data_IF_687432532725
#
_entry.id   IF_687432532725
#
_cell.length_a   1.000
_cell.length_b   1.000
_cell.length_c   1.000
_cell.angle_alpha   90.00
_cell.angle_beta   90.00
_cell.angle_gamma   90.00
#
_symmetry.space_group_name_H-M   'P 1'
#
loop_
_entity.id
_entity.type
_entity.pdbx_description
1 polymer ?
#
# COMPACT_ATOMS: atom_id res chain seq x y z
N UNK A 1 -12.43 11.22 13.72
CA UNK A 1 -12.48 9.72 13.71
C UNK A 1 -12.90 9.26 15.18
N UNK A 2 -12.20 9.37 16.21
CA UNK A 2 -12.11 9.25 17.84
C UNK A 2 -13.41 9.18 17.82
N UNK A 3 -14.19 10.46 17.85
CA UNK A 3 -15.56 10.46 18.30
C UNK A 3 -16.74 9.58 17.71
N UNK A 4 -16.48 9.19 16.30
CA UNK A 4 -17.42 8.50 15.49
C UNK A 4 -17.44 7.09 15.96
N UNK A 5 -16.22 6.63 16.36
CA UNK A 5 -15.37 5.32 16.34
C UNK A 5 -16.23 5.25 18.11
N UNK A 6 -16.17 5.81 19.41
CA UNK A 6 -16.96 5.94 20.42
C UNK A 6 -18.04 5.32 20.06
N UNK A 7 -18.82 6.62 19.20
CA UNK A 7 -20.43 6.25 19.04
C UNK A 7 -20.97 5.30 18.83
N UNK A 8 -20.30 4.50 17.44
CA UNK A 8 -20.36 3.37 16.92
C UNK A 8 -20.40 1.97 18.31
N UNK A 9 -19.12 2.25 18.81
CA UNK A 9 -18.72 1.43 19.84
C UNK A 9 -20.06 1.02 21.01
N UNK A 10 -20.45 2.09 21.56
CA UNK A 10 -21.69 2.35 22.38
C UNK A 10 -22.71 1.73 21.66
N UNK A 11 -23.36 1.95 20.53
CA UNK A 11 -24.72 1.67 19.57
C UNK A 11 -24.49 -0.08 19.58
N UNK A 12 -22.83 -0.16 18.87
CA UNK A 12 -22.92 -2.39 18.86
C UNK A 12 -22.96 -2.61 20.44
N UNK A 13 -22.68 -1.89 21.77
CA UNK A 13 -22.65 -2.55 23.14
C UNK A 13 -24.23 -2.85 23.25
N UNK A 14 -25.05 -1.45 22.45
CA UNK A 14 -26.56 -1.49 23.18
C UNK A 14 -27.45 -2.42 21.78
N UNK A 15 -26.82 -3.55 20.97
CA UNK A 15 -26.85 -3.83 19.58
C UNK A 15 -27.97 -3.18 19.04
N UNK A 16 -27.91 -2.16 18.72
CA UNK A 16 -28.76 -0.97 17.57
C UNK A 16 -28.49 -1.11 16.39
N UNK A 17 -27.95 -2.03 15.70
CA UNK A 17 -27.44 -2.46 14.67
C UNK A 17 -27.91 -3.82 14.48
N UNK A 18 -29.36 -3.96 13.59
CA UNK A 18 -29.98 -5.09 13.86
C UNK A 18 -30.25 -6.32 12.04
N UNK A 19 -29.14 -5.18 11.69
CA UNK A 19 -29.13 -6.36 10.33
C UNK A 19 -28.09 -5.70 9.45
N UNK A 20 -27.85 -6.44 8.49
CA UNK A 20 -26.39 -6.12 7.42
C UNK A 20 -26.74 -4.63 6.63
N UNK A 21 -27.58 -4.07 6.96
CA UNK A 21 -27.97 -2.55 5.98
C UNK A 21 -27.63 -1.51 6.92
N UNK A 22 -27.66 -1.65 8.08
CA UNK A 22 -27.38 -0.92 9.37
C UNK A 22 -26.40 -0.81 9.62
N UNK A 23 -25.65 -2.22 9.26
CA UNK A 23 -24.13 -1.94 9.61
C UNK A 23 -23.39 -1.52 8.24
N UNK A 24 -24.03 -1.56 6.85
CA UNK A 24 -23.72 -0.56 5.87
C UNK A 24 -23.54 0.48 5.92
N UNK A 25 -25.19 1.00 5.85
CA UNK A 25 -25.65 2.63 5.92
C UNK A 25 -25.57 3.18 7.22
N UNK A 26 -25.38 2.47 8.52
CA UNK A 26 -25.55 3.58 10.00
C UNK A 26 -24.35 3.41 10.51
N UNK A 27 -23.31 2.65 9.65
CA UNK A 27 -21.41 2.31 10.74
C UNK A 27 -20.99 2.68 9.48
N UNK A 28 -21.00 1.49 7.92
CA UNK A 28 -19.39 1.89 7.68
C UNK A 28 -19.60 2.56 6.54
N UNK A 29 -20.53 3.40 6.13
CA UNK A 29 -20.72 4.72 5.48
C UNK A 29 -20.41 5.89 5.89
N UNK A 30 -20.84 6.07 7.11
CA UNK A 30 -20.04 7.34 8.39
C UNK A 30 -18.69 7.18 8.94
N UNK A 31 -18.35 5.54 8.77
CA UNK A 31 -16.28 6.07 8.68
C UNK A 31 -16.38 6.39 7.57
N UNK A 32 -16.42 5.46 6.06
CA UNK A 32 -15.93 5.61 5.07
C UNK A 32 -15.81 7.30 4.97
N UNK A 33 -17.15 7.96 4.93
CA UNK A 33 -17.28 9.48 4.96
C UNK A 33 -16.09 10.43 6.03
N UNK A 34 -15.89 9.75 7.15
CA UNK A 34 -15.03 10.61 7.75
C UNK A 34 -13.83 10.57 7.36
N UNK A 35 -13.34 9.43 6.53
CA UNK A 35 -12.06 9.27 6.04
C UNK A 35 -12.06 10.11 4.95
N UNK A 36 -13.00 10.78 4.61
CA UNK A 36 -12.66 11.94 3.16
C UNK A 36 -13.34 11.28 2.14
N UNK A 37 -14.42 10.29 1.82
CA UNK A 37 -14.72 9.67 1.09
C UNK A 37 -16.21 10.37 0.63
N UNK A 38 -16.83 11.09 -0.39
CA UNK A 38 -17.62 11.89 -0.72
C UNK A 38 -19.33 10.55 -0.89
N UNK A 39 -19.19 9.55 0.19
CA UNK A 39 -20.79 8.44 0.21
C UNK A 39 -21.76 9.04 -1.04
N UNK A 40 -22.02 10.50 -0.98
CA UNK A 40 -23.12 11.11 -1.74
C UNK A 40 -22.88 11.41 -2.96
N UNK A 41 -21.06 11.19 -3.75
CA UNK A 41 -20.74 10.38 -4.83
C UNK A 41 -20.92 9.85 -5.66
N UNK A 42 -21.56 9.05 -6.57
CA UNK A 42 -21.65 7.70 -7.17
C UNK A 42 -20.67 7.35 -8.10
N UNK A 43 -19.81 8.29 -8.42
CA UNK A 43 -18.54 7.99 -9.15
C UNK A 43 -17.22 8.07 -8.27
N UNK A 44 -17.75 8.13 -7.04
CA UNK A 44 -16.71 7.54 -5.79
C UNK A 44 -16.79 6.91 -4.64
N UNK A 45 -18.13 6.34 -4.53
CA UNK A 45 -19.01 5.14 -3.38
C UNK A 45 -19.52 4.89 -4.22
N UNK A 46 -19.58 3.24 -4.65
CA UNK A 46 -20.58 2.97 -5.35
C UNK A 46 -21.18 1.83 -4.48
N UNK A 47 -22.01 1.81 -4.11
CA UNK A 47 -23.18 0.57 -3.62
C UNK A 47 -23.62 -0.61 -4.60
N UNK A 48 -24.00 -1.92 -4.41
CA UNK A 48 -24.13 -3.03 -4.99
C UNK A 48 -22.99 -3.05 -5.93
N UNK A 49 -22.03 -3.18 -6.02
CA UNK A 49 -20.93 -3.33 -7.40
C UNK A 49 -20.96 -4.50 -8.16
N UNK A 50 -21.50 -4.89 -8.93
CA UNK A 50 -20.89 -5.72 -9.71
C UNK A 50 -19.74 -6.27 -10.08
N UNK A 51 -19.15 -6.67 -9.17
CA UNK A 51 -17.40 -7.33 -9.60
C UNK A 51 -16.96 -8.12 -10.13
N UNK A 52 -17.94 -8.85 -10.81
CA UNK A 52 -17.68 -9.92 -11.41
C UNK A 52 -18.76 -10.10 -13.10
N UNK A 53 -18.00 -10.84 -13.99
CA UNK A 53 -18.57 -11.04 -15.16
C UNK A 53 -19.57 -12.22 -15.41
N UNK A 54 -19.92 -13.01 -14.35
CA UNK A 54 -20.57 -13.55 -14.08
C UNK A 54 -22.23 -13.48 -14.27
N UNK A 55 -23.14 -14.13 -14.26
CA UNK A 55 -24.50 -13.79 -14.64
C UNK A 55 -24.87 -14.02 -13.29
N UNK A 56 -24.34 -14.40 -11.70
CA UNK A 56 -24.78 -14.61 -10.57
C UNK A 56 -24.55 -12.99 -10.54
N UNK A 57 -26.18 -12.92 -9.41
CA UNK A 57 -26.12 -11.67 -8.89
C UNK A 57 -25.56 -10.80 -7.64
N UNK A 58 -24.12 -11.65 -7.60
CA UNK A 58 -23.64 -11.19 -6.60
C UNK A 58 -22.52 -9.81 -6.48
N UNK A 59 -22.72 -9.29 -5.60
CA UNK A 59 -22.38 -7.60 -5.54
C UNK A 59 -21.17 -7.81 -4.41
N UNK A 60 -20.43 -6.51 -4.57
CA UNK A 60 -19.94 -6.16 -3.17
C UNK A 60 -21.24 -4.90 -2.87
N UNK A 61 -20.88 -4.96 -1.67
CA UNK A 61 -21.38 -3.81 -0.56
C UNK A 61 -21.41 -2.42 -1.09
N UNK A 62 -20.02 -2.48 -1.17
CA UNK A 62 -19.23 -0.89 -1.45
C UNK A 62 -18.13 -0.62 -2.13
N UNK A 63 -18.19 -0.29 -2.94
CA UNK A 63 -16.88 -0.40 -3.83
C UNK A 63 -16.15 1.42 -3.61
N UNK A 64 -15.29 1.29 -3.62
CA UNK A 64 -14.58 2.65 -3.57
C UNK A 64 -13.67 3.31 -4.75
N UNK A 65 -13.54 4.45 -5.61
CA UNK A 65 -13.39 4.62 -6.29
C UNK A 65 -11.94 5.89 -6.71
N UNK A 66 -11.20 5.77 -6.84
CA UNK A 66 -10.47 7.20 -7.50
C UNK A 66 -10.19 7.51 -8.46
N UNK A 67 -9.91 8.49 -9.59
CA UNK A 67 -9.80 8.88 -10.04
C UNK A 67 -8.75 8.48 -11.22
N UNK A 68 -7.43 7.74 -10.27
CA UNK A 68 -6.22 7.27 -10.72
C UNK A 68 -6.26 5.75 -10.41
N UNK A 69 -7.06 5.33 -10.27
CA UNK A 69 -6.96 3.74 -10.42
C UNK A 69 -7.94 3.26 -11.52
N UNK A 70 -7.64 2.54 -12.20
CA UNK A 70 -8.11 1.84 -13.66
C UNK A 70 -9.17 1.24 -13.11
N UNK A 71 -8.98 0.77 -11.97
CA UNK A 71 -9.76 -0.16 -11.21
C UNK A 71 -10.59 -0.05 -9.35
N UNK A 72 -10.92 -0.51 -9.09
CA UNK A 72 -11.51 0.12 -8.08
C UNK A 72 -10.73 -0.14 -6.85
N UNK A 73 -10.51 0.85 -6.14
CA UNK A 73 -9.45 0.97 -4.94
C UNK A 73 -9.43 0.10 -3.47
N UNK A 74 -11.12 0.11 -3.28
CA UNK A 74 -11.02 -0.90 -2.15
C UNK A 74 -12.73 -1.60 -2.26
N UNK A 75 -12.72 -2.95 -2.26
CA UNK A 75 -14.10 -3.41 -1.76
C UNK A 75 -13.98 -3.50 -0.58
N UNK A 76 -15.49 -3.33 0.41
CA UNK A 76 -16.16 -3.20 1.41
C UNK A 76 -17.08 -4.13 1.57
N UNK A 77 -17.00 -5.43 2.00
CA UNK A 77 -18.12 -6.58 1.94
C UNK A 77 -18.64 -6.25 3.47
N UNK A 78 -19.85 -6.19 4.07
CA UNK A 78 -20.70 -5.81 5.01
C UNK A 78 -21.30 -7.25 5.09
N UNK A 79 -21.41 -7.62 6.85
CA UNK A 79 -22.20 -8.42 7.50
C UNK A 79 -22.76 -8.41 8.70
N UNK A 80 -23.98 -9.08 8.72
CA UNK A 80 -24.73 -8.47 9.95
C UNK A 80 -23.54 -9.27 11.21
N UNK A 81 -24.12 -7.98 12.79
CA UNK A 81 -22.82 -7.91 13.42
C UNK A 81 -23.40 -9.34 14.00
N UNK A 82 -21.72 -9.99 14.28
CA UNK A 82 -21.41 -11.48 14.69
C UNK A 82 -21.83 -12.42 13.91
N UNK A 83 -22.40 -12.19 12.65
CA UNK A 83 -22.00 -13.63 11.48
C UNK A 83 -20.84 -13.96 11.48
N UNK A 84 -19.73 -13.43 11.59
CA UNK A 84 -18.04 -13.80 11.46
C UNK A 84 -18.19 -14.69 12.20
N UNK A 85 -18.59 -15.20 13.57
CA UNK A 85 -18.07 -16.64 13.90
C UNK A 85 -18.90 -17.59 13.06
N UNK A 86 -19.70 -17.54 11.95
CA UNK A 86 -20.52 -18.47 11.29
C UNK A 86 -20.03 -18.89 9.80
N UNK A 87 -19.37 -18.62 9.30
CA UNK A 87 -19.19 -18.48 7.62
C UNK A 87 -18.25 -16.96 7.25
N UNK A 88 -17.11 -16.91 8.11
CA UNK A 88 -15.92 -16.43 7.80
C UNK A 88 -15.17 -16.67 6.67
N UNK A 89 -15.33 -17.90 5.89
CA UNK A 89 -14.77 -18.98 5.32
C UNK A 89 -15.25 -18.74 3.91
N UNK A 90 -16.85 -18.44 3.82
CA UNK A 90 -17.19 -18.15 2.82
C UNK A 90 -17.39 -16.94 2.45
N UNK A 91 -17.31 -16.06 2.81
CA UNK A 91 -17.07 -14.21 2.28
C UNK A 91 -15.60 -14.16 1.97
N UNK A 92 -14.60 -14.66 2.65
CA UNK A 92 -13.49 -14.86 2.00
C UNK A 92 -13.21 -15.36 0.64
N UNK A 93 -13.85 -16.99 0.63
CA UNK A 93 -14.16 -16.88 -0.99
C UNK A 93 -14.60 -16.37 -1.83
N UNK A 94 -15.67 -15.47 -1.60
CA UNK A 94 -16.77 -14.81 -2.18
C UNK A 94 -16.01 -13.65 -2.68
N UNK A 95 -15.02 -12.78 -1.52
CA UNK A 95 -14.17 -11.66 -2.62
C UNK A 95 -12.98 -12.51 -3.22
N UNK A 96 -12.36 -13.18 -2.88
CA UNK A 96 -11.51 -14.22 -3.63
C UNK A 96 -12.41 -13.72 -5.02
N UNK A 97 -13.11 -14.58 -5.57
CA UNK A 97 -13.87 -14.43 -6.48
C UNK A 97 -14.21 -13.13 -7.46
N UNK A 98 -14.36 -11.96 -6.48
CA UNK A 98 -14.35 -10.59 -6.83
C UNK A 98 -13.06 -10.24 -7.35
N UNK A 99 -12.04 -10.36 -6.85
CA UNK A 99 -10.61 -9.91 -6.91
C UNK A 99 -10.48 -10.07 -8.64
N UNK A 100 -10.57 -11.74 -8.77
CA UNK A 100 -10.48 -12.34 -10.13
C UNK A 100 -10.65 -11.31 -11.25
N UNK A 101 -11.90 -10.64 -11.32
CA UNK A 101 -12.50 -10.47 -12.45
C UNK A 101 -12.16 -8.58 -12.59
N UNK A 102 -11.99 -8.30 -11.12
CA UNK A 102 -12.08 -6.67 -10.49
C UNK A 102 -11.49 -6.51 -9.67
N UNK A 103 -10.14 -6.02 -9.64
CA UNK A 103 -8.83 -6.17 -8.63
C UNK A 103 -8.95 -4.73 -8.00
N UNK A 104 -9.57 -4.69 -6.67
CA UNK A 104 -9.37 -4.11 -5.45
C UNK A 104 -7.79 -3.87 -4.60
N UNK A 105 -7.24 -2.47 -4.94
CA UNK A 105 -6.20 -2.75 -3.81
C UNK A 105 -6.32 -3.12 -2.63
N UNK A 106 -7.25 -2.86 -1.82
CA UNK A 106 -7.75 -3.15 -0.21
C UNK A 106 -9.42 -3.94 -0.66
N UNK A 107 -9.38 -5.25 0.16
CA UNK A 107 -10.37 -6.13 -0.04
C UNK A 107 -10.53 -6.09 1.90
N UNK A 108 -11.79 -5.54 2.44
CA UNK A 108 -12.38 -4.91 3.71
C UNK A 108 -13.69 -5.91 3.75
N UNK A 109 -13.50 -7.00 5.10
CA UNK A 109 -14.43 -7.40 5.77
C UNK A 109 -14.85 -6.94 6.57
N UNK A 110 -16.29 -6.25 6.68
CA UNK A 110 -16.86 -5.91 8.19
C UNK A 110 -18.06 -6.51 8.68
N UNK A 111 -18.09 -6.79 9.75
CA UNK A 111 -19.42 -7.04 10.67
C UNK A 111 -19.99 -5.97 11.89
N UNK A 112 -19.58 -4.86 11.36
CA UNK A 112 -19.32 -3.42 12.23
C UNK A 112 -18.90 -3.81 13.54
N UNK A 113 -18.61 -4.88 13.81
CA UNK A 113 -17.79 -5.26 15.28
C UNK A 113 -15.90 -5.64 14.56
N UNK A 114 -15.81 -6.56 14.37
CA UNK A 114 -14.51 -7.32 13.30
C UNK A 114 -14.44 -6.44 12.39
N UNK A 115 -13.26 -5.73 12.15
CA UNK A 115 -13.02 -5.61 10.65
C UNK A 115 -11.43 -6.12 9.84
N UNK A 116 -11.32 -6.62 9.08
CA UNK A 116 -10.43 -7.47 8.24
C UNK A 116 -10.46 -7.01 7.15
N UNK A 117 -8.65 -6.87 6.88
CA UNK A 117 -8.23 -5.95 5.69
C UNK A 117 -7.45 -6.90 4.90
N UNK A 118 -7.45 -6.74 3.69
CA UNK A 118 -6.54 -7.98 2.65
C UNK A 118 -6.35 -7.31 1.55
N UNK A 119 -5.07 -7.44 1.48
CA UNK A 119 -4.45 -6.99 0.29
C UNK A 119 -3.81 -7.69 -0.95
N UNK A 120 -4.53 -7.39 -2.18
CA UNK A 120 -4.66 -8.27 -3.24
C UNK A 120 -3.73 -8.23 -4.48
N UNK A 121 -3.29 -7.19 -4.43
CA UNK A 121 -1.43 -6.90 -5.17
C UNK A 121 -0.52 -7.64 -4.74
N UNK A 122 -0.11 -8.41 -3.07
CA UNK A 122 0.94 -8.74 -3.05
C UNK A 122 1.39 -10.12 -4.20
N UNK A 123 2.64 -10.16 -4.25
CA UNK A 123 3.15 -10.64 -5.23
C UNK A 123 3.66 -12.04 -4.79
N UNK A 124 2.76 -12.42 -3.38
CA UNK A 124 2.91 -13.63 -2.71
C UNK A 124 1.70 -14.48 -3.57
N UNK A 125 2.23 -15.61 -3.96
CA UNK A 125 1.31 -17.02 -4.45
C UNK A 125 0.89 -17.56 -3.34
N UNK A 126 0.02 -17.41 -2.80
CA UNK A 126 -0.60 -17.86 -1.13
C UNK A 126 -2.18 -17.84 -1.48
N UNK A 127 -2.62 -18.42 -0.40
CA UNK A 127 -4.22 -18.26 -0.06
C UNK A 127 -4.32 -17.35 0.15
N UNK A 128 -6.01 -16.71 0.36
CA UNK A 128 -6.50 -15.70 0.26
C UNK A 128 -6.31 -14.72 2.03
N UNK A 129 -6.28 -16.00 2.43
CA UNK A 129 -5.98 -15.67 4.00
C UNK A 129 -4.64 -14.90 4.51
N UNK A 130 -4.03 -15.88 3.30
CA UNK A 130 -2.16 -14.71 3.62
C UNK A 130 -2.30 -13.66 3.34
N UNK A 131 -3.23 -13.06 2.69
CA UNK A 131 -3.43 -11.71 2.16
C UNK A 131 -3.65 -11.02 3.41
N UNK A 132 -4.83 -11.14 4.54
CA UNK A 132 -4.70 -10.57 5.79
C UNK A 132 -3.47 -9.67 6.63
N UNK A 133 -3.43 -8.14 6.12
CA UNK A 133 -2.20 -7.47 7.27
C UNK A 133 -2.89 -6.78 8.30
N UNK A 134 -4.15 -6.56 8.35
CA UNK A 134 -4.67 -5.76 9.29
C UNK A 134 -6.01 -6.21 9.63
N UNK A 135 -6.12 -6.23 11.16
CA UNK A 135 -7.45 -6.62 11.96
C UNK A 135 -7.78 -6.10 13.36
N UNK A 136 -9.07 -5.93 13.50
CA UNK A 136 -8.97 -4.89 14.87
C UNK A 136 -10.98 -5.42 15.03
N UNK A 137 -10.87 -5.48 16.41
CA UNK A 137 -12.01 -5.17 17.18
C UNK A 137 -12.77 -4.21 17.60
N UNK A 138 -13.39 -3.37 16.97
CA UNK A 138 -14.39 -2.46 17.48
C UNK A 138 -14.64 -2.05 18.73
N UNK A 139 -14.90 -3.72 19.74
CA UNK A 139 -15.35 -3.22 21.09
C UNK A 139 -14.03 -3.40 21.97
N UNK A 140 -13.34 -4.48 21.55
CA UNK A 140 -12.07 -4.48 22.67
C UNK A 140 -10.94 -3.71 22.36
N UNK A 141 -10.61 -3.52 20.97
CA UNK A 141 -9.36 -2.81 20.88
C UNK A 141 -9.59 -1.03 20.98
N UNK A 142 -8.01 -0.57 21.50
CA UNK A 142 -7.60 0.86 21.36
C UNK A 142 -8.26 1.48 20.71
N UNK A 143 -9.49 2.80 20.75
CA UNK A 143 -9.82 3.25 19.99
C UNK A 143 -8.63 4.24 18.66
N UNK A 144 -7.65 4.74 19.25
CA UNK A 144 -6.50 5.28 19.11
C UNK A 144 -5.50 4.58 17.87
N UNK A 145 -5.64 3.00 18.36
CA UNK A 145 -4.94 1.99 17.40
C UNK A 145 -5.97 1.98 16.36
N UNK A 146 -7.30 2.11 16.50
CA UNK A 146 -8.22 1.28 15.48
C UNK A 146 -8.18 2.49 14.38
N UNK A 147 -8.44 3.92 14.92
CA UNK A 147 -8.37 5.09 14.44
C UNK A 147 -7.10 5.28 13.54
N UNK A 148 -5.94 5.42 13.90
CA UNK A 148 -4.62 4.92 13.35
C UNK A 148 -4.58 3.33 12.33
N UNK A 149 -4.83 2.43 12.23
CA UNK A 149 -5.51 1.42 11.32
C UNK A 149 -6.18 2.08 10.10
N UNK A 150 -7.85 2.47 10.51
CA UNK A 150 -8.57 3.28 9.61
C UNK A 150 -7.70 4.02 8.51
N UNK A 151 -7.08 5.50 9.48
CA UNK A 151 -6.87 6.48 8.92
C UNK A 151 -5.19 5.72 7.83
N UNK A 152 -4.74 4.87 8.13
CA UNK A 152 -3.78 4.25 7.37
C UNK A 152 -3.88 3.84 5.84
N UNK A 153 -4.89 2.87 6.23
CA UNK A 153 -5.28 2.24 5.09
C UNK A 153 -6.62 2.65 4.40
N UNK A 154 -7.41 3.38 4.83
CA UNK A 154 -9.10 3.38 4.12
C UNK A 154 -8.56 5.12 3.80
N UNK A 155 -8.17 6.03 4.81
CA UNK A 155 -8.31 7.39 4.55
C UNK A 155 -7.92 7.64 3.08
N UNK A 156 -8.53 8.42 1.83
CA UNK A 156 -9.06 8.64 1.13
C UNK A 156 -7.25 9.56 0.57
N UNK A 157 -6.97 10.00 0.95
CA UNK A 157 -5.62 11.24 0.43
C UNK A 157 -4.61 9.92 0.66
N UNK A 158 -4.54 8.79 1.92
CA UNK A 158 -3.15 7.97 2.05
C UNK A 158 -3.64 6.67 0.61
N UNK A 159 -4.67 6.43 0.06
CA UNK A 159 -5.43 5.40 -1.13
C UNK A 159 -4.41 6.17 -2.25
N UNK A 160 -4.59 7.91 -2.70
CA UNK A 160 -4.52 8.58 -3.96
C UNK A 160 -3.00 8.60 -3.56
N UNK A 161 -2.32 8.55 -2.44
CA UNK A 161 -0.58 8.98 -2.44
C UNK A 161 0.07 7.57 -2.38
N UNK A 162 -0.39 6.85 -2.81
CA UNK A 162 -0.23 5.00 -2.42
C UNK A 162 0.52 4.96 -0.97
N UNK A 163 0.28 5.92 -0.11
CA UNK A 163 1.27 5.37 1.06
C UNK A 163 0.58 4.31 1.78
N UNK A 164 -1.13 4.15 1.84
CA UNK A 164 -1.92 2.80 2.51
C UNK A 164 -1.14 1.76 2.02
N UNK A 165 -0.91 1.40 0.43
CA UNK A 165 -0.05 0.45 -0.36
C UNK A 165 1.45 0.18 0.23
N UNK A 166 2.12 1.33 -0.11
CA UNK A 166 3.27 0.63 0.69
C UNK A 166 3.21 0.45 2.35
N UNK A 167 2.91 0.64 3.14
CA UNK A 167 2.19 0.42 4.73
C UNK A 167 1.86 -0.89 4.54
N UNK A 168 0.67 -1.57 3.70
CA UNK A 168 -0.07 -2.57 3.59
C UNK A 168 1.30 -3.75 3.21
N UNK A 169 1.98 -3.50 1.98
CA UNK A 169 2.86 -4.33 1.84
C UNK A 169 4.30 -4.78 3.02
N UNK A 170 4.29 -3.45 3.46
CA UNK A 170 5.69 -3.82 4.98
C UNK A 170 4.96 -4.30 5.89
N UNK A 171 3.51 -4.35 6.44
CA UNK A 171 2.64 -5.14 7.40
C UNK A 171 2.87 -6.52 6.79
N UNK A 172 2.47 -6.90 5.54
CA UNK A 172 2.56 -8.54 5.25
C UNK A 172 4.18 -8.98 5.09
N UNK A 173 4.74 -8.11 5.16
CA UNK A 173 6.39 -8.74 4.94
C UNK A 173 6.56 -8.93 6.37
N UNK A 174 6.13 -8.41 7.23
CA UNK A 174 6.38 -8.23 8.68
C UNK A 174 5.81 -9.39 9.73
N UNK A 175 4.40 -9.97 8.92
CA UNK A 175 3.94 -11.09 9.29
C UNK A 175 4.17 -11.80 9.03
N UNK A 176 5.10 -12.21 7.36
CA UNK A 176 5.74 -13.33 6.99
C UNK A 176 6.54 -13.40 7.44
N UNK A 177 7.68 -12.93 8.45
CA UNK A 177 8.70 -12.96 8.81
C UNK A 177 8.32 -13.16 10.22
N UNK A 178 7.57 -12.76 10.92
CA UNK A 178 6.90 -13.38 12.35
C UNK A 178 6.62 -14.84 12.09
N UNK A 179 6.13 -15.06 11.37
CA UNK A 179 5.39 -16.88 11.02
C UNK A 179 6.76 -17.57 10.60
N UNK A 180 7.45 -16.92 9.99
CA UNK A 180 8.51 -18.07 9.65
C UNK A 180 9.44 -18.08 11.01
N UNK A 181 9.48 -17.24 11.58
CA UNK A 181 10.53 -17.09 12.58
C UNK A 181 9.42 -18.09 13.75
N UNK A 182 8.42 -18.05 13.97
CA UNK A 182 7.54 -18.76 15.05
C UNK A 182 7.98 -20.39 14.60
N UNK A 183 7.90 -20.56 13.08
CA UNK A 183 7.89 -22.07 12.20
C UNK A 183 9.38 -22.84 12.49
N UNK A 184 10.96 -21.49 12.88
CA UNK A 184 12.26 -22.30 12.74
C UNK A 184 12.43 -22.13 14.32
N UNK A 185 11.68 -21.56 15.02
CA UNK A 185 12.07 -21.44 16.49
C UNK A 185 12.33 -23.23 17.51
N UNK A 186 11.80 -23.96 17.35
CA UNK A 186 11.93 -25.27 17.17
C UNK A 186 12.93 -25.99 17.19
N UNK A 187 13.52 -25.38 16.12
CA UNK A 187 14.60 -26.21 15.02
C UNK A 187 16.01 -25.36 15.40
N UNK A 188 15.82 -23.69 15.77
CA UNK A 188 16.80 -23.24 16.42
C UNK A 188 17.07 -23.22 17.45
N UNK A 189 16.47 -23.90 18.19
CA UNK A 189 16.78 -24.07 20.08
C UNK A 189 17.71 -25.48 19.98
N UNK A 190 17.29 -26.76 18.84
CA UNK A 190 17.88 -27.65 18.98
C UNK A 190 19.79 -27.13 18.22
N UNK A 191 19.30 -26.29 17.27
CA UNK A 191 20.63 -26.02 16.58
C UNK A 191 21.44 -25.04 17.73
N UNK A 192 21.34 -24.52 18.39
CA UNK A 192 22.06 -23.92 19.92
C UNK A 192 23.02 -25.00 20.52
N UNK A 193 22.11 -26.38 20.63
CA UNK A 193 22.73 -27.22 21.63
C UNK A 193 23.76 -27.85 20.66
N UNK A 194 24.05 -27.50 19.36
CA UNK A 194 25.10 -28.06 18.56
C UNK A 194 26.41 -27.84 17.94
N UNK A 195 27.28 -28.04 18.56
CA UNK A 195 28.54 -27.45 17.46
C UNK A 195 28.17 -26.49 16.35
N UNK A 196 28.55 -25.41 16.02
CA UNK A 196 29.28 -24.55 17.08
C UNK A 196 28.47 -23.35 17.55
N UNK A 197 27.20 -24.07 18.05
CA UNK A 197 27.25 -23.39 19.28
C UNK A 197 26.49 -21.94 18.84
N UNK A 198 25.69 -21.94 18.09
CA UNK A 198 25.14 -20.29 17.49
C UNK A 198 24.20 -19.81 18.67
N UNK A 199 24.10 -18.44 18.78
CA UNK A 199 23.29 -17.67 19.21
C UNK A 199 21.98 -18.13 19.49
N UNK A 200 20.53 -17.95 19.79
CA UNK A 200 19.63 -18.77 19.15
C UNK A 200 19.04 -17.53 18.36
N UNK A 201 19.17 -16.11 17.96
CA UNK A 201 18.72 -15.36 17.05
C UNK A 201 19.77 -15.47 15.87
N UNK A 202 21.16 -16.05 15.94
CA UNK A 202 21.80 -16.36 14.87
C UNK A 202 21.45 -17.80 14.32
N UNK A 203 21.16 -18.64 14.78
CA UNK A 203 20.63 -19.95 14.59
C UNK A 203 19.45 -19.78 13.92
N UNK A 204 18.92 -18.47 14.08
CA UNK A 204 17.13 -18.30 13.24
C UNK A 204 17.47 -17.49 12.06
N UNK A 205 18.19 -17.00 11.95
CA UNK A 205 19.02 -15.70 10.79
C UNK A 205 19.16 -17.09 9.84
N UNK A 206 20.60 -18.34 10.29
CA UNK A 206 20.79 -18.93 9.21
C UNK A 206 19.86 -19.94 8.75
N UNK A 207 18.67 -20.29 9.61
CA UNK A 207 17.58 -21.57 9.29
C UNK A 207 16.50 -20.60 8.56
N UNK A 208 16.29 -19.62 8.61
CA UNK A 208 15.29 -18.38 7.53
C UNK A 208 16.30 -18.41 6.50
N UNK A 209 17.75 -17.69 6.43
CA UNK A 209 18.52 -17.93 5.02
C UNK A 209 18.17 -18.90 4.10
N UNK A 210 18.39 -20.16 4.82
CA UNK A 210 18.24 -21.37 3.93
C UNK A 210 16.62 -21.35 3.05
N UNK A 211 15.42 -20.78 3.80
CA UNK A 211 14.81 -21.03 3.15
C UNK A 211 14.07 -19.96 1.76
N UNK A 212 15.25 -18.62 1.95
CA UNK A 212 15.37 -17.62 1.19
C UNK A 212 14.70 -16.62 1.84
N UNK A 213 14.71 -16.29 3.01
CA UNK A 213 14.47 -15.59 3.78
C UNK A 213 15.07 -14.32 4.90
N UNK A 214 15.12 -13.32 4.18
CA UNK A 214 16.17 -12.63 5.27
C UNK A 214 15.80 -11.77 6.35
N UNK A 215 16.21 -12.09 6.98
CA UNK A 215 15.89 -11.27 8.90
C UNK A 215 17.31 -10.98 9.49
N UNK A 216 17.55 -9.76 9.70
CA UNK A 216 18.49 -9.33 10.73
C UNK A 216 18.44 -9.82 12.21
N UNK A 217 19.59 -10.00 12.55
CA UNK A 217 19.76 -10.85 14.00
C UNK A 217 19.29 -9.57 14.92
N UNK A 218 18.83 -8.68 15.29
CA UNK A 218 17.93 -7.69 15.88
C UNK A 218 16.23 -8.06 15.65
N UNK A 219 16.38 -8.30 14.57
CA UNK A 219 14.59 -8.72 14.44
C UNK A 219 14.39 -9.96 14.65
N UNK A 220 15.15 -10.78 14.50
CA UNK A 220 15.36 -12.31 15.57
C UNK A 220 15.46 -12.21 17.36
N UNK A 221 16.06 -10.87 17.88
CA UNK A 221 16.01 -10.98 18.88
C UNK A 221 14.74 -10.29 19.39
N UNK A 222 14.05 -8.95 18.54
CA UNK A 222 13.07 -8.24 18.83
C UNK A 222 12.09 -9.32 19.13
N UNK A 223 11.82 -10.44 18.18
CA UNK A 223 10.47 -11.59 18.39
C UNK A 223 10.93 -12.00 19.59
N UNK A 224 11.92 -12.90 19.87
CA UNK A 224 12.43 -13.51 21.16
C UNK A 224 11.89 -12.86 22.52
N UNK A 225 11.88 -11.36 22.39
CA UNK A 225 11.43 -10.76 23.54
C UNK A 225 10.44 -10.21 23.15
N UNK A 226 9.16 -10.79 22.30
CA UNK A 226 8.18 -10.61 22.33
C UNK A 226 7.53 -9.18 22.14
N UNK A 227 8.52 -8.17 21.55
CA UNK A 227 8.93 -6.43 21.00
C UNK A 227 8.26 -6.84 19.81
N UNK A 228 7.50 -5.92 19.15
CA UNK A 228 7.05 -5.84 17.53
C UNK A 228 7.97 -5.28 17.13
N UNK A 229 8.03 -6.23 16.13
CA UNK A 229 9.25 -5.86 15.04
C UNK A 229 8.64 -4.58 14.25
N UNK A 230 9.78 -3.89 14.23
CA UNK A 230 9.67 -2.20 13.29
C UNK A 230 9.74 -2.07 11.67
N UNK A 231 9.03 -2.29 11.43
CA UNK A 231 8.64 -1.71 9.99
C UNK A 231 9.76 -1.06 9.15
N UNK A 232 10.39 -1.68 8.54
CA UNK A 232 11.63 -0.56 8.13
C UNK A 232 11.13 0.80 7.24
N UNK A 233 11.10 1.90 8.11
CA UNK A 233 10.65 2.43 7.28
C UNK A 233 9.24 3.26 7.80
N UNK A 234 8.33 2.44 8.32
CA UNK A 234 6.97 3.33 9.04
C UNK A 234 7.17 3.52 10.15
N UNK A 235 6.50 4.95 10.40
CA UNK A 235 6.14 5.14 12.07
C UNK A 235 5.72 3.92 12.24
N UNK A 236 6.41 3.76 13.67
CA UNK A 236 5.18 2.85 14.79
C UNK A 236 4.48 3.69 15.32
N UNK A 237 3.02 3.35 15.53
CA UNK A 237 2.44 3.46 15.93
C UNK A 237 2.66 4.07 17.54
N UNK A 238 2.69 4.98 18.52
CA UNK A 238 2.96 4.80 19.60
C UNK A 238 2.28 3.88 20.57
N UNK A 239 3.07 2.59 21.35
CA UNK A 239 2.67 1.40 21.95
C UNK A 239 2.63 2.39 23.59
N UNK A 240 1.32 2.33 23.78
CA UNK A 240 0.91 3.29 25.10
C UNK A 240 1.51 2.68 26.25
N UNK A 241 2.56 3.35 27.06
CA UNK A 241 3.54 3.47 28.03
C UNK A 241 2.62 4.86 28.99
N UNK A 242 2.28 3.53 29.78
CA UNK A 242 1.01 4.14 30.75
C UNK A 242 1.89 5.47 31.80
N UNK A 243 1.26 6.36 31.89
CA UNK A 243 2.27 7.66 32.70
C UNK A 243 0.94 8.73 32.53
N UNK A 244 0.42 9.07 33.44
CA UNK A 244 -0.38 9.94 34.13
C UNK A 244 -0.64 11.38 33.16
N UNK A 245 -1.32 12.29 33.40
CA UNK A 245 -2.32 13.15 32.78
C UNK A 245 -1.55 14.46 32.93
N UNK A 246 -0.43 15.33 31.82
CA UNK A 246 -0.23 16.50 31.14
C UNK A 246 -0.90 17.40 31.15
N UNK A 247 -1.69 18.50 31.60
CA UNK A 247 -2.14 19.58 31.29
C UNK A 247 -1.64 20.41 29.87
N UNK A 248 -2.74 20.72 29.15
CA UNK A 248 -2.46 21.27 27.51
C UNK A 248 -2.39 23.17 28.18
N UNK A 249 -1.54 23.84 27.65
CA UNK A 249 -2.27 25.12 27.52
C UNK A 249 -2.36 25.46 26.22
N UNK A 250 -3.68 26.74 26.12
CA UNK A 250 -4.14 27.00 24.63
C UNK A 250 -3.13 27.50 24.22
N UNK A 251 -3.86 27.88 22.40
CA UNK A 251 -2.74 28.10 21.48
C UNK A 251 -3.09 29.39 21.59
N UNK A 252 -1.95 30.46 21.39
CA UNK A 252 -1.79 31.73 20.66
C UNK A 252 -1.82 31.73 19.22
N UNK A 253 -2.38 32.52 18.63
CA UNK A 253 -2.36 32.20 17.07
C UNK A 253 -1.19 33.21 16.65
N UNK A 254 -0.07 32.15 15.89
CA UNK A 254 1.38 33.61 15.32
C UNK A 254 1.63 32.62 13.75
N UNK A 255 1.30 33.24 13.21
CA UNK A 255 1.36 32.83 11.64
C UNK A 255 3.01 32.72 11.29
N UNK A 256 3.36 31.95 10.70
CA UNK A 256 4.54 31.08 10.45
C UNK A 256 4.77 30.38 9.37
N UNK A 257 5.68 31.37 7.97
CA UNK A 257 5.51 30.75 6.88
C UNK A 257 6.49 29.59 7.02
N UNK A 258 6.24 28.93 5.69
CA UNK A 258 6.18 27.25 5.47
C UNK A 258 7.86 27.29 5.83
N UNK A 259 8.75 26.08 5.95
CA UNK A 259 10.18 25.51 6.55
C UNK A 259 10.43 25.49 4.83
N UNK A 260 12.16 25.66 4.44
CA UNK A 260 12.01 25.34 3.16
C UNK A 260 12.23 23.95 2.83
N UNK A 261 11.54 23.46 1.86
CA UNK A 261 11.95 22.22 1.21
C UNK A 261 13.27 21.53 1.36
N UNK A 262 13.85 20.60 2.16
CA UNK A 262 15.11 20.27 2.18
C UNK A 262 15.07 19.24 0.82
N UNK A 263 15.85 19.74 -0.11
CA UNK A 263 16.41 19.41 -1.43
C UNK A 263 17.23 17.98 -1.49
N UNK A 264 17.20 16.98 -1.66
CA UNK A 264 18.11 15.91 -1.40
C UNK A 264 19.01 16.17 -2.41
N UNK A 265 20.33 16.41 -1.71
CA UNK A 265 21.90 17.14 -2.61
C UNK A 265 21.92 15.83 -3.58
N UNK A 266 22.74 16.32 -4.75
CA UNK A 266 22.98 15.52 -5.59
C UNK A 266 23.98 14.55 -5.48
N UNK A 267 23.59 13.03 -5.76
CA UNK A 267 24.38 11.74 -5.23
C UNK A 267 25.77 11.80 -5.75
N UNK A 268 26.64 11.33 -5.40
CA UNK A 268 28.09 11.44 -6.31
C UNK A 268 28.06 10.27 -7.45
N UNK A 269 28.75 11.37 -8.54
CA UNK A 269 28.49 10.69 -9.97
C UNK A 269 29.63 9.36 -9.77
N UNK A 270 29.56 7.91 -9.37
CA UNK A 270 30.62 7.36 -9.60
C UNK A 270 29.62 5.94 -9.36
N UNK A 271 28.46 5.47 -9.15
CA UNK A 271 28.27 3.84 -8.72
C UNK A 271 27.42 4.11 -9.95
N UNK A 272 27.71 3.14 -11.13
CA UNK A 272 26.64 2.13 -11.98
C UNK A 272 25.86 2.00 -11.26
N UNK A 273 23.85 2.21 -11.71
CA UNK A 273 23.08 1.57 -10.85
C UNK A 273 22.73 0.55 -11.41
N UNK A 274 22.99 -0.71 -9.98
CA UNK A 274 22.84 -2.17 -10.38
C UNK A 274 21.04 -2.06 -11.04
N UNK A 275 21.12 -2.95 -12.15
CA UNK A 275 19.93 -3.32 -12.83
C UNK A 275 19.86 -3.56 -14.50
N UNK A 276 18.70 -4.31 -14.63
CA UNK A 276 18.91 -4.61 -16.05
C UNK A 276 18.47 -2.96 -17.20
N UNK A 277 19.35 -2.99 -17.64
CA UNK A 277 19.38 -1.31 -19.19
C UNK A 277 18.17 -1.43 -19.87
N UNK A 278 17.42 -0.08 -19.80
CA UNK A 278 16.35 -0.27 -20.60
C UNK A 278 16.48 1.32 -21.22
N UNK A 279 16.31 1.07 -22.89
CA UNK A 279 15.69 2.57 -23.52
C UNK A 279 14.49 2.61 -23.80
N UNK A 280 14.12 4.04 -23.93
CA UNK A 280 12.77 4.15 -24.21
C UNK A 280 13.39 5.57 -25.70
N UNK A 281 12.36 5.05 -27.07
CA UNK A 281 12.88 6.48 -27.91
C UNK A 281 11.57 6.35 -28.77
N UNK A 282 10.71 7.35 -28.31
CA UNK A 282 9.80 8.25 -29.16
C UNK A 282 9.58 8.93 -29.45
N UNK A 283 9.21 9.92 -30.65
CA UNK A 283 9.35 10.99 -30.92
C UNK A 283 10.34 11.81 -30.35
N UNK A 284 9.75 12.69 -29.36
CA UNK A 284 10.70 13.61 -28.70
C UNK A 284 11.42 12.77 -27.45
N UNK A 285 10.92 12.35 -27.04
CA UNK A 285 11.44 11.01 -26.11
C UNK A 285 12.54 10.36 -26.24
N UNK A 286 13.12 10.43 -25.26
CA UNK A 286 14.77 9.79 -25.31
C UNK A 286 15.11 9.40 -24.12
N UNK A 287 14.83 8.30 -23.68
CA UNK A 287 15.72 8.14 -21.89
C UNK A 287 16.33 7.10 -21.97
N UNK A 288 16.97 6.48 -21.08
CA UNK A 288 17.76 5.70 -20.41
C UNK A 288 17.75 5.29 -19.09
N UNK A 289 17.01 4.03 -18.56
CA UNK A 289 16.16 3.71 -17.42
C UNK A 289 17.13 2.56 -16.82
N UNK A 290 16.92 1.91 -15.30
CA UNK A 290 17.38 0.86 -14.93
C UNK A 290 16.55 0.54 -14.45
N UNK A 291 15.59 -1.23 -14.10
CA UNK A 291 14.70 -1.52 -14.12
C UNK A 291 15.45 -2.23 -12.47
N UNK A 292 15.11 -1.62 -11.57
CA UNK A 292 15.12 -2.07 -10.17
C UNK A 292 14.49 -3.50 -9.41
N UNK A 293 15.24 -3.43 -8.46
CA UNK A 293 13.75 -4.76 -7.54
C UNK A 293 12.74 -4.27 -7.21
N UNK A 294 11.41 -4.87 -7.50
CA UNK A 294 9.98 -5.00 -7.42
C UNK A 294 9.47 -4.40 -8.41
N UNK A 295 10.17 -3.96 -9.99
CA UNK A 295 9.57 -3.52 -10.86
C UNK A 295 9.45 -1.79 -10.90
N UNK A 296 9.88 -1.31 -9.90
CA UNK A 296 10.17 -0.11 -10.32
C UNK A 296 11.02 0.42 -11.37
N UNK A 297 10.98 1.65 -12.07
CA UNK A 297 12.29 2.06 -13.07
C UNK A 297 12.83 3.36 -12.34
N UNK A 298 14.26 3.53 -12.79
CA UNK A 298 15.21 4.32 -12.39
C UNK A 298 15.41 5.09 -13.87
N UNK A 299 15.06 6.27 -13.96
CA UNK A 299 15.79 6.61 -15.29
C UNK A 299 16.63 8.13 -15.02
N UNK A 300 17.68 7.81 -15.79
CA UNK A 300 18.79 8.52 -15.66
C UNK A 300 18.29 9.79 -16.13
N UNK A 301 19.52 10.54 -15.29
CA UNK A 301 19.62 11.96 -15.39
C UNK A 301 19.93 12.68 -17.34
N UNK A 302 19.69 13.31 -17.82
CA UNK A 302 19.96 13.30 -19.11
C UNK A 302 18.96 12.73 -20.70
N UNK A 303 18.05 12.27 -19.45
CA UNK A 303 16.76 11.78 -20.21
C UNK A 303 16.33 12.80 -20.75
N UNK A 304 15.47 12.54 -22.24
CA UNK A 304 14.53 13.73 -22.62
C UNK A 304 12.95 13.12 -22.62
N UNK A 305 12.23 14.00 -22.36
CA UNK A 305 10.51 13.83 -22.40
C UNK A 305 10.49 14.69 -23.60
N UNK A 306 8.68 14.66 -23.85
CA UNK A 306 7.78 15.57 -25.32
C UNK A 306 7.44 16.71 -24.23
N UNK A 307 7.53 17.93 -24.78
CA UNK A 307 6.83 19.08 -23.92
C UNK A 307 5.31 19.00 -24.32
N UNK A 308 4.68 18.79 -25.33
CA UNK A 308 3.24 18.56 -25.56
C UNK A 308 2.47 17.53 -24.92
N UNK A 309 1.56 17.74 -24.39
CA UNK A 309 0.72 16.83 -23.79
C UNK A 309 -0.80 16.38 -24.86
N UNK A 310 -0.74 15.25 -25.06
CA UNK A 310 -1.42 14.81 -26.05
C UNK A 310 -2.72 14.69 -24.92
N UNK A 311 -4.03 14.51 -25.88
CA UNK A 311 -5.03 14.66 -25.11
C UNK A 311 -5.61 13.25 -24.62
N UNK A 312 -4.54 11.96 -25.23
CA UNK A 312 -4.56 10.74 -24.28
C UNK A 312 -4.21 10.72 -22.91
N UNK A 313 -3.40 11.84 -22.40
CA UNK A 313 -2.37 11.67 -21.40
C UNK A 313 -3.84 11.70 -20.45
N UNK A 314 -2.89 10.91 -19.52
CA UNK A 314 -3.98 10.65 -18.26
C UNK A 314 -3.84 11.68 -17.07
N UNK A 315 -5.36 12.26 -16.50
CA UNK A 315 -4.94 13.42 -15.69
C UNK A 315 -3.93 12.46 -14.26
N UNK A 316 -3.51 11.52 -14.19
CA UNK A 316 -2.36 11.37 -13.33
C UNK A 316 -0.86 11.44 -14.02
N UNK A 317 -0.75 11.21 -15.22
CA UNK A 317 0.57 11.75 -15.98
C UNK A 317 0.24 12.81 -15.68
N UNK A 318 -0.10 14.17 -16.31
CA UNK A 318 -0.38 15.15 -16.01
C UNK A 318 -0.01 16.08 -14.97
N UNK A 319 -0.78 15.83 -13.86
CA UNK A 319 -0.52 15.84 -12.73
C UNK A 319 0.87 15.21 -11.83
N UNK A 320 1.58 14.20 -12.23
CA UNK A 320 3.03 14.01 -12.15
C UNK A 320 3.90 14.61 -12.98
N UNK A 321 3.80 15.07 -13.74
CA UNK A 321 4.84 15.77 -14.90
C UNK A 321 4.96 17.26 -14.30
N UNK A 322 3.42 18.19 -14.04
CA UNK A 322 3.50 19.15 -13.01
C UNK A 322 4.01 19.23 -11.83
N UNK A 323 4.53 17.87 -11.05
CA UNK A 323 4.64 17.51 -9.53
C UNK A 323 6.55 17.62 -10.28
N UNK A 324 6.78 16.52 -11.16
CA UNK A 324 8.57 17.08 -11.56
C UNK A 324 9.05 17.77 -12.31
N UNK A 325 8.13 19.31 -12.99
CA UNK A 325 8.83 20.53 -13.60
C UNK A 325 8.73 21.16 -12.03
N UNK A 326 7.81 21.54 -10.56
CA UNK A 326 8.13 22.28 -10.35
C UNK A 326 8.96 21.58 -8.85
N UNK A 327 9.16 20.65 -8.80
CA UNK A 327 10.61 20.20 -8.06
C UNK A 327 11.94 20.11 -8.75
N UNK A 328 11.89 20.60 -9.81
CA UNK A 328 12.94 20.64 -10.72
C UNK A 328 14.07 19.90 -11.19
N UNK A 329 13.48 18.64 -10.74
CA UNK A 329 13.57 17.25 -11.57
C UNK A 329 13.63 17.01 -13.11
N UNK A 330 12.70 17.67 -13.48
CA UNK A 330 12.34 17.78 -15.31
C UNK A 330 12.34 19.55 -15.36
N UNK A 331 13.09 19.61 -16.45
CA UNK A 331 13.31 21.35 -16.81
C UNK A 331 12.85 21.43 -18.22
N UNK A 332 12.87 22.40 -18.89
CA UNK A 332 12.77 22.60 -20.10
C UNK A 332 14.43 22.80 -20.79
N UNK A 333 14.33 22.21 -21.86
CA UNK A 333 15.14 22.10 -23.30
C UNK A 333 14.93 22.00 -24.18
N UNK A 334 15.02 23.36 -25.30
CA UNK A 334 14.83 23.43 -26.04
C UNK A 334 13.41 23.38 -26.58
N UNK A 335 13.37 22.35 -27.27
CA UNK A 335 11.79 21.95 -27.72
C UNK A 335 11.06 20.56 -26.63
N UNK A 336 12.24 20.32 -26.38
CA UNK A 336 12.15 18.95 -25.03
C UNK A 336 12.18 19.43 -23.61
N UNK A 337 11.80 18.35 -22.66
CA UNK A 337 11.85 18.47 -21.20
C UNK A 337 13.11 17.51 -21.18
N UNK A 338 13.93 17.90 -20.02
CA UNK A 338 15.11 17.08 -19.34
C UNK A 338 15.42 16.76 -18.05
N UNK A 339 15.32 15.65 -17.71
CA UNK A 339 15.95 14.81 -16.59
C UNK A 339 17.34 15.66 -16.37
N UNK A 340 16.92 16.41 -14.95
CA UNK A 340 17.96 16.88 -14.31
C UNK A 340 19.06 16.35 -13.40
N UNK A 341 18.16 15.19 -12.87
CA UNK A 341 18.84 14.25 -11.93
C UNK A 341 17.77 13.38 -12.34
N UNK A 342 18.44 11.72 -11.68
CA UNK A 342 17.91 10.24 -11.99
C UNK A 342 16.54 10.24 -11.37
N UNK A 343 15.68 9.99 -10.99
CA UNK A 343 14.07 9.64 -10.74
C UNK A 343 13.59 8.41 -11.00
N UNK A 344 13.23 7.98 -10.11
CA UNK A 344 12.50 6.73 -9.79
C UNK A 344 11.29 6.25 -9.97
N UNK A 345 11.02 6.09 -10.99
CA UNK A 345 9.05 5.85 -11.36
C UNK A 345 8.64 4.51 -10.57
N UNK A 346 7.70 4.12 -9.98
CA UNK A 346 6.95 2.77 -9.85
C UNK A 346 6.59 2.19 -10.48
N UNK A 347 6.97 2.35 -12.04
CA UNK A 347 6.71 1.41 -13.04
C UNK A 347 6.84 2.22 -14.06
N UNK A 348 7.07 0.75 -14.94
CA UNK A 348 7.57 1.08 -16.20
C UNK A 348 6.58 1.83 -17.24
N UNK A 349 5.68 1.85 -16.96
CA UNK A 349 4.16 2.50 -17.64
C UNK A 349 4.31 3.73 -17.03
N UNK A 350 4.29 4.32 -15.73
CA UNK A 350 4.55 5.47 -15.25
C UNK A 350 5.57 6.46 -15.86
N UNK A 351 6.39 5.44 -16.01
CA UNK A 351 8.28 6.72 -16.31
C UNK A 351 7.62 6.75 -18.19
N UNK A 352 6.96 5.79 -18.56
CA UNK A 352 6.67 5.88 -20.40
C UNK A 352 5.51 7.25 -20.59
N UNK A 353 4.86 6.51 -19.90
CA UNK A 353 3.67 7.62 -20.13
C UNK A 353 4.28 9.60 -19.44
N UNK A 354 4.79 9.49 -18.95
CA UNK A 354 5.54 10.91 -18.63
C UNK A 354 6.69 11.32 -19.36
N UNK A 355 7.28 10.64 -19.93
CA UNK A 355 8.43 10.98 -20.87
C UNK A 355 7.61 10.90 -22.17
N UNK A 356 6.70 10.11 -22.66
CA UNK A 356 6.17 10.02 -24.34
C UNK A 356 5.10 11.45 -24.26
N UNK A 357 4.37 11.92 -22.96
CA UNK A 357 3.43 12.94 -22.83
C UNK A 357 1.83 12.44 -22.98
N UNK A 358 1.67 11.43 -23.49
CA UNK A 358 0.76 10.47 -24.15
C UNK A 358 0.38 9.08 -23.56
N UNK A 359 -0.71 8.71 -23.73
CA UNK A 359 -0.95 7.07 -23.50
C UNK A 359 -0.22 6.21 -24.19
N UNK A 360 0.64 5.13 -23.66
CA UNK A 360 1.51 4.19 -24.20
C UNK A 360 1.85 2.87 -23.97
N UNK A 361 1.86 2.15 -24.21
CA UNK A 361 1.97 0.66 -23.73
C UNK A 361 3.74 0.64 -23.70
N UNK A 362 3.99 0.91 -22.18
CA UNK A 362 5.48 0.57 -21.65
C UNK A 362 6.18 -0.63 -21.43
N UNK A 363 5.78 -1.70 -22.11
CA UNK A 363 6.06 -3.03 -22.64
C UNK A 363 6.47 -3.11 -23.64
N UNK A 364 6.22 -2.44 -25.08
CA UNK A 364 6.51 -1.96 -25.88
C UNK A 364 7.96 -0.64 -26.29
N UNK A 365 7.07 -0.08 -25.61
CA UNK A 365 7.83 1.42 -25.69
C UNK A 365 9.45 1.33 -24.84
N UNK A 366 9.68 0.77 -23.97
CA UNK A 366 11.26 0.10 -23.51
C UNK A 366 11.83 -0.81 -24.02
N UNK A 367 12.68 -0.70 -24.44
CA UNK A 367 13.68 -2.22 -24.95
C UNK A 367 15.16 -2.13 -24.42
N UNK A 368 15.05 -3.46 -23.96
CA UNK A 368 16.12 -3.84 -23.85
C UNK A 368 17.27 -4.51 -24.94
N UNK A 369 18.26 -4.17 -24.56
CA UNK A 369 20.13 -4.12 -25.03
C UNK A 369 19.61 -6.28 -26.09
N UNK A 370 18.76 -7.11 -25.41
CA UNK A 370 18.58 -8.42 -25.86
C UNK A 370 17.43 -8.55 -26.55
N UNK A 371 16.51 -7.29 -26.85
CA UNK A 371 15.22 -7.47 -27.47
C UNK A 371 14.37 -7.90 -26.71
N UNK A 372 14.37 -8.15 -25.54
CA UNK A 372 13.32 -8.77 -24.20
C UNK A 372 12.80 -7.31 -23.96
N UNK A 373 11.48 -7.45 -23.58
CA UNK A 373 10.34 -6.60 -23.32
C UNK A 373 10.68 -6.61 -21.68
N UNK A 374 10.26 -4.89 -21.23
CA UNK A 374 10.23 -5.11 -19.50
C UNK A 374 9.52 -6.29 -18.99
N UNK A 375 8.62 -6.69 -19.47
CA UNK A 375 7.76 -8.22 -18.45
C UNK A 375 8.64 -8.87 -18.29
N UNK A 376 9.88 -9.18 -18.90
CA UNK A 376 10.08 -10.40 -19.19
C UNK A 376 10.97 -10.82 -18.25
N UNK A 377 11.33 -9.49 -17.40
CA UNK A 377 12.46 -9.12 -16.67
C UNK A 377 11.45 -9.22 -14.94
N UNK A 378 10.38 -8.60 -15.03
CA UNK A 378 9.86 -8.57 -13.90
C UNK A 378 8.70 -9.69 -13.61
N UNK A 379 9.75 -10.29 -12.92
CA UNK A 379 9.32 -11.92 -12.49
C UNK A 379 8.43 -11.33 -11.09
#
# INVERSE_FOLDING_TARGET
MQEILLDIRQRLRRQEYKNEEHVRLSLVARVVQALGWDVWNPTEVYTEFKATKKEDNTRVDVALFTPDFEATAVFIECKAVGAFAADLAAVERQLRDYNRDHTALFTVITDGRHWRFYFYFSFTSGEFKDKLFCKFDLQEDALDEIAGCLDTFLLRDNILNHSARRRAEAYLMLGKKERAMQDVLPDAQKLVSQPPFPSLPAAMVQLLAAKVLTITPAEAQAFLMGTALAAAGAPVPPMATAGGPVKRPSPKKRAVAPPPAVVPGPAPADEVPAGERFVLKQGAAHATAHLQPGGALLVLAGSTAATTEAASLSPGGISLRQKLLASGVLKPHGEQLIFISDYSFESANAAAVVLVARSVNAQTAWQHASGKQVRDFIK
#
